data_IF_723854254753
#
_entry.id   IF_723854254753
#
_cell.length_a   1.000
_cell.length_b   1.000
_cell.length_c   1.000
_cell.angle_alpha   90.00
_cell.angle_beta   90.00
_cell.angle_gamma   90.00
#
_symmetry.space_group_name_H-M   'P 1'
#
loop_
_entity.id
_entity.type
_entity.pdbx_description
1 polymer ?
#
# COMPACT_ATOMS: atom_id res chain seq x y z
N UNK A 1 7.33 17.93 -6.96
CA UNK A 1 7.10 16.87 -5.19
C UNK A 1 7.88 16.99 -4.85
N UNK A 2 8.01 17.16 -3.58
CA UNK A 2 8.52 16.58 -2.12
C UNK A 2 8.15 15.49 -1.54
N UNK A 3 8.90 14.34 -1.31
CA UNK A 3 9.14 13.23 -0.39
C UNK A 3 9.59 13.48 1.01
N UNK A 4 8.66 12.80 1.81
CA UNK A 4 9.06 12.87 3.49
C UNK A 4 8.26 12.12 4.19
N UNK A 5 9.51 11.85 5.36
CA UNK A 5 8.51 11.25 6.33
C UNK A 5 7.23 12.00 7.15
N UNK A 6 6.21 11.58 7.48
CA UNK A 6 5.36 12.27 8.05
C UNK A 6 5.47 11.62 9.92
N UNK A 7 4.69 12.64 10.64
CA UNK A 7 4.59 12.53 11.72
C UNK A 7 3.56 12.70 12.71
N UNK A 8 3.22 11.81 14.03
CA UNK A 8 1.61 11.65 14.16
C UNK A 8 0.85 11.94 14.29
N UNK A 9 1.30 13.58 14.11
CA UNK A 9 0.64 14.51 14.75
C UNK A 9 0.04 15.33 13.21
N UNK A 10 0.13 15.22 12.21
CA UNK A 10 0.01 15.37 11.01
C UNK A 10 -0.96 14.05 10.92
N UNK A 11 -0.67 13.48 10.93
CA UNK A 11 -1.64 12.17 10.37
C UNK A 11 -3.30 12.34 11.39
N UNK A 12 -4.04 13.30 10.47
CA UNK A 12 -5.19 13.81 10.52
C UNK A 12 -6.30 13.77 9.47
N UNK A 13 -7.25 13.56 9.33
CA UNK A 13 -8.01 13.83 8.50
C UNK A 13 -8.15 15.09 7.43
N UNK A 14 -7.53 16.27 7.91
CA UNK A 14 -7.41 17.27 7.35
C UNK A 14 -6.22 17.44 6.28
N UNK A 15 -5.00 16.43 6.53
CA UNK A 15 -4.52 16.28 5.85
C UNK A 15 -4.36 15.72 4.60
N UNK A 16 -5.60 14.53 4.68
CA UNK A 16 -6.38 14.02 3.08
C UNK A 16 -7.63 14.97 2.53
N UNK A 17 -7.44 16.19 2.80
CA UNK A 17 -8.59 17.16 2.41
C UNK A 17 -8.94 17.16 1.21
N UNK A 18 -7.65 17.43 0.12
CA UNK A 18 -7.02 17.22 -1.03
C UNK A 18 -6.95 15.87 -1.54
N UNK A 19 -6.92 14.97 -1.17
CA UNK A 19 -6.95 13.73 -1.52
C UNK A 19 -7.89 13.30 -1.97
N UNK A 20 -7.60 12.91 -3.96
CA UNK A 20 -8.81 12.23 -4.32
C UNK A 20 -8.10 10.50 -4.61
N UNK A 21 -9.05 9.68 -3.67
CA UNK A 21 -8.75 8.07 -4.17
C UNK A 21 -10.09 7.67 -4.37
N UNK A 22 -10.74 8.28 -5.45
CA UNK A 22 -11.90 7.36 -6.30
C UNK A 22 -10.77 6.90 -7.14
N UNK A 23 -11.48 5.36 -7.69
CA UNK A 23 -10.71 4.59 -8.71
C UNK A 23 -12.32 3.27 -8.79
N UNK A 24 -12.20 3.82 -10.22
CA UNK A 24 -13.53 2.55 -10.71
C UNK A 24 -13.06 1.29 -10.96
N UNK A 25 -12.96 0.03 -10.81
CA UNK A 25 -12.81 -0.89 -11.04
C UNK A 25 -13.84 -2.01 -11.96
N UNK A 26 -12.97 -2.68 -12.58
CA UNK A 26 -14.27 -3.13 -13.60
C UNK A 26 -13.63 -5.10 -13.73
N UNK A 27 -12.24 -5.33 -13.54
CA UNK A 27 -11.67 -6.37 -13.37
C UNK A 27 -10.83 -6.50 -12.05
N UNK A 28 -10.91 -7.93 -11.58
CA UNK A 28 -9.61 -8.46 -10.69
C UNK A 28 -9.06 -9.58 -11.12
N UNK A 29 -7.96 -9.84 -10.50
CA UNK A 29 -7.22 -11.48 -10.02
C UNK A 29 -8.06 -11.88 -9.21
N UNK A 30 -8.64 -13.01 -9.35
CA UNK A 30 -9.36 -14.26 -8.79
C UNK A 30 -8.37 -15.68 -8.68
N UNK A 31 -8.09 -16.02 -7.58
CA UNK A 31 -7.16 -17.61 -7.82
C UNK A 31 -8.48 -18.45 -7.56
N UNK A 32 -8.76 -19.18 -8.61
CA UNK A 32 -8.94 -20.50 -8.99
C UNK A 32 -8.08 -21.78 -9.42
N UNK A 33 -8.71 -22.60 -8.39
CA UNK A 33 -7.66 -24.16 -8.78
C UNK A 33 -6.32 -23.87 -8.52
N UNK A 34 -5.91 -22.93 -7.49
CA UNK A 34 -4.53 -22.21 -7.52
C UNK A 34 -3.68 -21.28 -8.49
N UNK A 35 -4.75 -20.97 -9.66
CA UNK A 35 -4.36 -20.25 -10.28
C UNK A 35 -5.07 -18.79 -10.70
N UNK A 36 -4.02 -17.88 -11.02
CA UNK A 36 -4.50 -16.62 -10.98
C UNK A 36 -5.37 -16.16 -12.43
N UNK A 37 -6.43 -16.08 -12.57
CA UNK A 37 -7.39 -15.39 -13.82
C UNK A 37 -8.16 -14.41 -13.48
N UNK A 38 -8.24 -13.62 -14.34
CA UNK A 38 -8.92 -12.28 -14.80
C UNK A 38 -10.76 -12.45 -14.62
N UNK A 39 -10.99 -11.94 -13.24
CA UNK A 39 -12.90 -12.04 -13.85
C UNK A 39 -12.91 -10.38 -13.85
N UNK A 40 -14.46 -10.28 -14.72
CA UNK A 40 -15.21 -8.60 -14.23
C UNK A 40 -16.00 -8.66 -13.25
N UNK A 41 -15.38 -7.65 -12.06
CA UNK A 41 -16.05 -6.99 -10.61
C UNK A 41 -15.68 -5.87 -10.70
N UNK A 42 -16.89 -5.73 -10.44
CA UNK A 42 -17.36 -4.08 -11.13
C UNK A 42 -18.02 -3.24 -9.88
N UNK A 43 -16.82 -2.12 -9.53
CA UNK A 43 -17.22 -1.51 -8.08
C UNK A 43 -16.16 -0.33 -8.42
N UNK A 44 -16.69 0.74 -7.32
CA UNK A 44 -16.48 1.91 -7.52
C UNK A 44 -15.71 1.68 -5.91
N UNK A 45 -14.51 2.45 -5.60
CA UNK A 45 -13.90 2.62 -4.17
C UNK A 45 -13.70 4.41 -4.32
N UNK A 46 -14.48 4.67 -3.30
CA UNK A 46 -14.22 6.49 -3.23
C UNK A 46 -14.18 6.51 -1.79
N UNK A 47 -12.83 7.09 -1.02
CA UNK A 47 -12.92 6.74 0.54
C UNK A 47 -14.13 8.66 1.05
N UNK A 48 -14.32 8.60 1.69
CA UNK A 48 -15.09 9.37 2.22
C UNK A 48 -14.57 9.58 4.11
N UNK A 49 -15.33 10.52 4.76
CA UNK A 49 -14.39 10.69 6.02
C UNK A 49 -14.11 9.80 6.76
N UNK A 50 -15.16 8.97 6.94
CA UNK A 50 -15.25 7.87 7.68
C UNK A 50 -13.88 7.15 7.44
N UNK A 51 -13.86 6.77 6.11
CA UNK A 51 -12.00 5.93 5.68
C UNK A 51 -11.40 6.61 6.05
N UNK A 52 -11.35 8.22 5.95
CA UNK A 52 -10.02 8.87 6.27
C UNK A 52 -9.84 8.59 7.64
N UNK A 53 -10.60 8.63 8.88
CA UNK A 53 -10.77 8.31 9.85
C UNK A 53 -10.23 7.63 10.50
N UNK A 54 -10.46 6.49 9.99
CA UNK A 54 -9.92 5.11 9.95
C UNK A 54 -8.58 4.68 9.60
N UNK A 55 -7.89 5.20 8.04
CA UNK A 55 -7.35 5.68 7.56
C UNK A 55 -6.03 6.51 8.52
N UNK A 56 -6.38 7.07 9.27
CA UNK A 56 -5.55 8.11 9.99
C UNK A 56 -5.34 7.23 11.80
N UNK A 57 -5.95 7.12 12.07
CA UNK A 57 -6.06 5.61 12.98
C UNK A 57 -4.30 4.34 12.78
N UNK A 58 -4.98 4.07 11.49
CA UNK A 58 -4.26 3.11 11.07
C UNK A 58 -2.92 3.63 11.01
N UNK A 59 -2.89 4.78 10.13
CA UNK A 59 -1.49 5.20 9.92
C UNK A 59 -0.91 5.93 11.41
N UNK A 60 -1.06 5.95 12.28
CA UNK A 60 -0.56 6.64 13.88
C UNK A 60 -0.62 5.64 14.47
N UNK A 61 -1.24 4.02 14.77
CA UNK A 61 -1.24 2.95 14.95
C UNK A 61 0.59 2.47 14.47
N UNK A 62 0.91 2.40 12.50
CA UNK A 62 1.95 2.44 12.48
C UNK A 62 3.51 2.86 12.84
N UNK A 63 3.05 4.16 13.09
CA UNK A 63 4.00 5.13 13.73
C UNK A 63 4.35 4.50 15.06
N UNK A 64 3.44 4.42 15.47
CA UNK A 64 3.19 4.55 17.41
C UNK A 64 3.66 2.16 17.57
N UNK A 65 3.57 1.66 16.69
CA UNK A 65 4.22 0.40 16.44
C UNK A 65 5.81 0.54 16.15
N UNK A 66 6.46 1.59 15.65
CA UNK A 66 7.95 1.43 14.82
C UNK A 66 7.89 1.15 13.72
N UNK A 67 6.83 1.51 12.93
CA UNK A 67 7.00 1.59 11.21
C UNK A 67 7.13 2.82 10.91
N UNK A 68 6.89 3.16 9.71
CA UNK A 68 7.20 4.67 8.65
C UNK A 68 6.33 5.06 8.18
N UNK A 69 5.65 6.24 7.82
CA UNK A 69 4.62 6.73 7.06
C UNK A 69 5.69 7.74 6.10
N UNK A 70 5.22 7.78 4.46
CA UNK A 70 5.79 8.73 3.79
C UNK A 70 4.93 9.56 3.29
N UNK A 71 5.01 10.90 3.34
CA UNK A 71 4.47 11.58 2.12
C UNK A 71 5.14 12.07 0.77
N UNK A 72 3.95 12.12 -0.33
CA UNK A 72 4.47 12.91 -1.12
C UNK A 72 3.32 14.12 -1.64
N UNK A 73 4.06 15.23 -1.58
CA UNK A 73 3.44 16.71 -1.63
C UNK A 73 3.31 17.63 -2.94
N UNK A 74 2.66 17.62 -3.75
CA UNK A 74 2.28 18.56 -4.78
C UNK A 74 2.13 19.90 -4.19
N UNK A 75 2.69 21.31 -3.74
CA UNK A 75 2.81 22.53 -3.66
C UNK A 75 1.75 22.78 -2.28
N UNK A 76 2.76 21.69 -1.43
CA UNK A 76 2.37 21.62 0.11
C UNK A 76 0.87 20.75 0.14
N UNK A 77 0.38 20.21 -1.05
CA UNK A 77 -0.62 19.19 -0.86
C UNK A 77 -0.34 18.04 -0.77
N UNK A 78 -0.74 17.27 0.34
CA UNK A 78 -0.61 15.68 0.17
C UNK A 78 -1.15 15.03 -0.81
N UNK A 79 -0.32 14.60 -2.02
CA UNK A 79 -1.37 13.61 -3.09
C UNK A 79 -0.29 12.19 -3.02
N UNK A 80 0.50 11.98 -2.06
CA UNK A 80 0.29 10.38 -2.15
C UNK A 80 0.88 10.12 -0.65
N UNK A 81 0.64 8.84 -0.65
CA UNK A 81 1.49 8.37 0.60
C UNK A 81 1.55 6.76 0.79
N UNK A 82 2.70 6.22 1.48
CA UNK A 82 2.92 4.84 1.47
C UNK A 82 3.25 5.19 3.22
N UNK A 83 2.84 3.67 3.66
CA UNK A 83 2.58 3.12 4.82
C UNK A 83 3.82 1.88 4.95
N UNK A 84 4.82 1.22 5.84
CA UNK A 84 5.11 0.38 6.32
C UNK A 84 5.37 0.17 7.21
N UNK A 85 4.74 -1.32 7.58
CA UNK A 85 4.32 -1.30 9.24
C UNK A 85 5.59 -2.06 9.80
N UNK A 86 6.30 -1.65 11.57
CA UNK A 86 7.43 -2.05 12.50
C UNK A 86 7.71 -3.16 12.64
N UNK A 87 6.77 -3.98 12.91
CA UNK A 87 6.58 -5.57 13.20
C UNK A 87 7.06 -6.51 12.04
N UNK A 88 8.11 -7.07 11.86
CA UNK A 88 8.33 -8.22 10.83
C UNK A 88 7.64 -9.34 10.75
N UNK A 89 7.27 -9.67 9.29
CA UNK A 89 6.22 -10.99 8.84
C UNK A 89 7.11 -12.12 9.03
N UNK A 90 6.52 -12.73 8.62
CA UNK A 90 6.88 -14.30 8.10
C UNK A 90 7.88 -15.27 8.69
N UNK A 91 8.07 -16.41 9.13
CA UNK A 91 8.46 -17.51 9.80
C UNK A 91 9.72 -17.64 10.05
N UNK A 92 10.92 -16.56 8.92
CA UNK A 92 11.98 -15.80 9.65
C UNK A 92 12.11 -14.50 10.03
N UNK A 93 11.40 -13.68 9.92
CA UNK A 93 11.25 -12.30 10.20
C UNK A 93 11.65 -11.59 8.80
N UNK A 94 11.49 -12.28 7.99
CA UNK A 94 12.31 -11.69 6.32
C UNK A 94 11.44 -10.44 5.66
N UNK A 95 10.19 -10.43 6.11
CA UNK A 95 9.53 -9.36 5.18
C UNK A 95 9.08 -7.96 6.36
N UNK A 96 8.64 -6.87 5.78
CA UNK A 96 8.50 -5.73 5.98
C UNK A 96 7.24 -5.50 5.11
N UNK A 97 6.00 -5.14 5.73
CA UNK A 97 4.41 -5.19 5.11
C UNK A 97 4.55 -3.51 4.54
N UNK A 98 4.10 -3.51 3.74
CA UNK A 98 3.96 -2.21 3.01
C UNK A 98 2.35 -2.26 3.06
N UNK A 99 1.85 -1.68 4.12
CA UNK A 99 0.63 -2.02 4.91
C UNK A 99 -0.50 -0.78 3.32
N UNK A 100 0.24 0.33 3.10
CA UNK A 100 -0.34 1.44 2.21
C UNK A 100 0.63 1.97 1.64
N UNK A 101 -0.27 1.77 0.34
CA UNK A 101 0.48 2.98 -1.33
C UNK A 101 -0.51 3.09 -2.02
N UNK A 102 -0.76 4.84 -2.02
CA UNK A 102 -1.41 5.26 -2.40
C UNK A 102 -1.39 6.95 -3.05
N UNK A 103 -1.77 7.15 -4.12
CA UNK A 103 -1.53 8.15 -4.80
C UNK A 103 -3.30 8.83 -5.55
N UNK A 104 -3.03 10.46 -5.09
CA UNK A 104 -4.29 11.17 -5.51
C UNK A 104 -4.85 10.53 -7.41
N UNK A 105 -5.70 10.66 -7.68
CA UNK A 105 -6.07 9.95 -8.81
C UNK A 105 -5.97 10.76 -10.24
N UNK A 106 -5.13 12.11 -10.16
CA UNK A 106 -5.11 13.18 -10.98
C UNK A 106 -3.50 13.25 -11.07
N UNK A 107 -2.66 12.63 -10.39
CA UNK A 107 -1.38 12.52 -10.38
C UNK A 107 -0.91 10.74 -10.54
N UNK A 108 -1.73 9.54 -10.65
CA UNK A 108 -1.59 7.95 -11.42
C UNK A 108 -0.83 8.35 -12.23
N UNK A 109 -0.37 7.64 -12.80
CA UNK A 109 1.12 7.38 -14.11
C UNK A 109 1.81 8.45 -14.05
N UNK A 110 2.18 9.34 -13.16
CA UNK A 110 3.22 10.24 -13.13
C UNK A 110 4.46 10.00 -12.07
N UNK A 111 4.63 8.60 -11.79
CA UNK A 111 5.98 8.26 -11.01
C UNK A 111 5.31 8.63 -9.26
N UNK A 112 4.72 9.15 -9.19
CA UNK A 112 4.96 9.28 -7.52
C UNK A 112 4.66 8.25 -7.12
N UNK A 113 4.15 7.33 -7.15
CA UNK A 113 3.89 5.75 -6.82
C UNK A 113 5.29 5.03 -6.55
N UNK A 114 5.52 5.56 -7.74
CA UNK A 114 7.06 4.38 -8.17
C UNK A 114 8.04 5.06 -7.09
N UNK A 115 8.00 6.70 -6.44
CA UNK A 115 8.86 7.22 -5.46
C UNK A 115 8.57 6.48 -3.89
N UNK A 116 7.19 6.61 -3.51
CA UNK A 116 7.03 6.29 -2.54
C UNK A 116 7.39 4.80 -1.99
N UNK A 117 6.99 3.98 -3.40
CA UNK A 117 7.38 2.38 -3.28
C UNK A 117 9.22 2.57 -2.98
N UNK A 118 9.48 3.27 -3.49
CA UNK A 118 11.09 3.27 -3.28
C UNK A 118 11.44 3.86 -2.30
N UNK A 119 10.88 4.60 -1.69
CA UNK A 119 11.00 5.04 0.07
C UNK A 119 11.16 3.78 0.94
N UNK A 120 10.10 3.05 0.89
CA UNK A 120 8.91 1.69 1.43
C UNK A 120 10.37 0.73 1.12
N UNK A 121 11.10 0.78 0.06
CA UNK A 121 11.57 -0.44 -0.33
C UNK A 121 13.03 0.15 0.99
N UNK A 122 13.46 1.19 0.62
CA UNK A 122 14.69 1.57 1.48
C UNK A 122 14.69 1.17 3.08
N UNK A 123 13.65 1.87 3.25
CA UNK A 123 13.32 2.01 4.97
C UNK A 123 13.37 0.31 5.20
N UNK A 124 12.32 -0.21 5.08
CA UNK A 124 12.46 -2.21 4.92
C UNK A 124 13.87 -2.49 5.00
N UNK A 125 14.55 -2.34 3.82
CA UNK A 125 16.14 -2.60 4.07
C UNK A 125 16.42 -2.01 5.13
N UNK A 126 16.55 -0.95 5.60
CA UNK A 126 17.74 -0.09 6.63
C UNK A 126 16.55 -0.74 8.10
N UNK A 127 15.94 -1.35 8.01
CA UNK A 127 15.32 -2.08 9.27
C UNK A 127 15.52 -3.87 9.26
N UNK A 128 16.29 -3.86 8.26
CA UNK A 128 16.38 -5.66 8.73
C UNK A 128 15.34 -6.24 7.84
N UNK A 129 14.46 -5.96 6.77
CA UNK A 129 14.02 -6.29 5.73
C UNK A 129 14.77 -7.23 4.99
N UNK A 130 14.59 -8.75 4.41
CA UNK A 130 15.14 -9.32 3.26
C UNK A 130 13.54 -8.76 1.81
N UNK A 131 12.71 -9.03 2.29
CA UNK A 131 11.84 -8.22 1.55
C UNK A 131 10.45 -7.46 1.84
N UNK A 132 9.75 -6.77 1.40
CA UNK A 132 8.62 -5.95 0.91
C UNK A 132 7.30 -7.28 0.95
N UNK A 133 6.63 -7.20 1.74
CA UNK A 133 5.13 -8.06 1.87
C UNK A 133 4.11 -6.96 1.22
N UNK A 134 3.25 -7.50 0.75
CA UNK A 134 2.28 -6.32 0.09
C UNK A 134 0.95 -7.55 0.33
N UNK A 135 -0.15 -7.24 1.16
CA UNK A 135 -1.58 -7.98 1.01
C UNK A 135 -2.27 -6.68 -0.33
N UNK A 136 -2.13 -6.68 -1.53
CA UNK A 136 -2.31 -5.94 -2.25
C UNK A 136 -3.61 -6.20 -3.20
N UNK A 137 -4.78 -5.65 -2.94
CA UNK A 137 -5.92 -5.19 -4.20
C UNK A 137 -5.88 -6.02 -5.50
N UNK A 138 -7.10 -6.84 -5.33
CA UNK A 138 -6.99 -7.51 -6.51
C UNK A 138 -7.13 -6.68 -7.86
N UNK A 139 -7.37 -5.59 -8.20
CA UNK A 139 -8.00 -5.01 -9.34
C UNK A 139 -6.81 -5.24 -10.18
N UNK A 140 -7.15 -4.96 -11.86
CA UNK A 140 -5.86 -5.42 -12.31
C UNK A 140 -5.21 -3.97 -12.74
N UNK A 141 -5.81 -2.96 -12.42
CA UNK A 141 -5.23 -1.88 -12.50
C UNK A 141 -3.99 -1.66 -11.07
N UNK A 142 -3.93 -2.28 -10.08
CA UNK A 142 -3.39 -2.65 -8.58
C UNK A 142 -2.02 -3.34 -9.06
N UNK A 143 -2.69 -4.16 -9.42
CA UNK A 143 -1.60 -5.64 -9.50
C UNK A 143 -0.58 -4.99 -10.71
N UNK A 144 -1.02 -4.68 -11.70
CA UNK A 144 -0.25 -3.87 -12.76
C UNK A 144 0.57 -2.63 -12.52
N UNK A 145 0.61 -2.19 -11.55
CA UNK A 145 1.41 -1.36 -10.57
C UNK A 145 2.41 -2.05 -9.97
N UNK A 146 1.53 -2.96 -9.10
CA UNK A 146 3.26 -3.92 -8.54
C UNK A 146 4.08 -4.51 -9.34
N UNK A 147 3.55 -5.19 -10.81
CA UNK A 147 3.85 -6.09 -11.44
C UNK A 147 5.08 -5.35 -12.17
N UNK A 148 4.99 -3.79 -12.04
CA UNK A 148 5.87 -3.00 -13.23
C UNK A 148 6.99 -2.81 -12.18
N UNK A 149 6.61 -2.43 -10.87
CA UNK A 149 7.41 -2.71 -9.63
C UNK A 149 8.53 -3.86 -9.71
N UNK A 150 8.42 -4.92 -9.64
CA UNK A 150 8.86 -6.07 -10.06
C UNK A 150 8.54 -7.01 -8.76
N UNK A 151 6.97 -7.11 -8.45
CA UNK A 151 6.53 -8.09 -7.37
C UNK A 151 6.51 -9.09 -7.89
N UNK A 152 6.63 -10.22 -7.33
CA UNK A 152 5.82 -11.80 -7.82
C UNK A 152 4.77 -12.14 -6.29
N UNK A 153 4.11 -13.19 -6.67
CA UNK A 153 3.63 -13.82 -5.84
C UNK A 153 4.33 -14.31 -4.39
N UNK A 154 3.98 -14.26 -3.18
CA UNK A 154 5.04 -14.13 -2.16
C UNK A 154 5.34 -15.43 -1.51
N UNK A 155 6.15 -15.99 -1.32
CA UNK A 155 6.89 -17.20 -1.15
C UNK A 155 6.12 -17.86 0.16
N UNK A 156 5.89 -16.75 1.08
CA UNK A 156 4.91 -17.25 2.43
C UNK A 156 3.75 -16.24 2.73
N UNK A 157 2.82 -16.51 2.43
CA UNK A 157 0.89 -15.81 2.81
C UNK A 157 1.08 -15.73 4.56
N UNK A 158 1.11 -14.60 4.43
CA UNK A 158 0.30 -14.34 5.90
C UNK A 158 -0.70 -14.26 6.23
N UNK A 159 -0.99 -15.48 7.12
CA UNK A 159 -2.58 -15.59 7.47
C UNK A 159 -3.42 -14.78 8.15
N UNK A 160 -2.58 -13.93 8.84
CA UNK A 160 -4.16 -12.89 9.14
C UNK A 160 -4.65 -11.87 7.63
N UNK A 161 -3.41 -11.55 6.82
CA UNK A 161 -3.87 -10.73 5.41
C UNK A 161 -5.25 -11.66 4.57
N UNK A 162 -4.24 -12.58 4.59
CA UNK A 162 -5.81 -13.81 4.22
C UNK A 162 -7.27 -14.17 4.59
N UNK A 163 -7.14 -13.86 5.73
CA UNK A 163 -8.15 -13.82 6.49
C UNK A 163 -9.00 -13.26 6.35
N UNK A 164 -7.90 -11.92 6.69
CA UNK A 164 -9.03 -10.32 6.49
C UNK A 164 -9.26 -10.05 4.69
N UNK A 165 -8.79 -10.06 3.79
CA UNK A 165 -8.58 -9.79 2.20
C UNK A 165 -8.67 -11.22 2.12
N UNK A 166 -9.72 -11.90 1.90
CA UNK A 166 -9.19 -13.05 1.15
C UNK A 166 -9.21 -13.12 -0.57
N UNK A 167 -9.23 -11.96 -1.12
CA UNK A 167 -9.39 -12.00 -2.49
C UNK A 167 -8.17 -10.78 -3.11
N UNK A 168 -7.15 -10.65 -2.04
CA UNK A 168 -6.25 -9.75 -2.06
C UNK A 168 -4.94 -10.80 -3.01
N UNK A 169 -4.19 -10.80 -3.52
CA UNK A 169 -3.02 -10.79 -4.32
C UNK A 169 -2.02 -10.68 -3.50
N UNK A 170 -1.33 -11.50 -2.62
CA UNK A 170 -0.31 -11.68 -1.41
C UNK A 170 1.07 -11.28 -2.33
N UNK A 171 1.93 -10.88 -2.68
CA UNK A 171 2.82 -10.37 -3.02
C UNK A 171 4.05 -9.95 -2.12
N UNK A 172 5.37 -10.24 -3.04
CA UNK A 172 6.78 -9.75 -2.47
C UNK A 172 7.76 -9.25 -3.10
N UNK A 173 8.34 -8.03 -2.81
CA UNK A 173 9.61 -7.44 -3.55
C UNK A 173 10.88 -7.42 -2.74
N UNK A 174 11.90 -8.45 -3.47
CA UNK A 174 12.93 -8.55 -2.92
C UNK A 174 13.83 -6.86 -2.85
N UNK A 175 14.77 -6.71 -1.57
CA UNK A 175 15.40 -5.73 -1.19
C UNK A 175 16.55 -5.06 -1.72
#
# INVERSE_FOLDING_TARGET
MEYRLLHSEELQPSLFSQFDRFQKVTDCWRKRDGVWVVEPVVFTEQWGPEEYQFLCQCLQNTLHTGGAVFGAFDEGVLKGFASVEGPALGSRRQYRDLSSIHVSRELRGKGAGRQLFALACRWAKEHGGEKLYISAHSSVESQAFYRAMGCREAEEYDPAHVEKEPCDCQLEYVL
#
